data_IF_661340842851
#
_entry.id   IF_661340842851
#
_cell.length_a   1.000
_cell.length_b   1.000
_cell.length_c   1.000
_cell.angle_alpha   90.00
_cell.angle_beta   90.00
_cell.angle_gamma   90.00
#
_symmetry.space_group_name_H-M   'P 1'
#
loop_
_entity.id
_entity.type
_entity.pdbx_description
1 polymer ?
#
# COMPACT_ATOMS: atom_id res chain seq x y z
N UNK A 1 22.57 -15.34 6.31
CA UNK A 1 22.45 -13.73 6.88
C UNK A 1 23.15 -13.31 5.95
N UNK A 2 24.58 -12.40 5.44
CA UNK A 2 24.79 -12.36 4.42
C UNK A 2 24.46 -12.77 2.94
N UNK A 3 24.11 -14.43 2.98
CA UNK A 3 23.72 -14.98 1.72
C UNK A 3 22.53 -14.26 0.61
N UNK A 4 21.54 -14.02 1.63
CA UNK A 4 20.11 -13.70 1.45
C UNK A 4 20.05 -11.98 1.16
N UNK A 5 20.30 -11.44 1.61
CA UNK A 5 20.95 -9.44 1.84
C UNK A 5 21.38 -9.58 0.11
N UNK A 6 23.02 -10.61 -0.06
CA UNK A 6 23.45 -10.89 -1.10
C UNK A 6 22.65 -11.30 -2.33
N UNK A 7 21.88 -12.11 -2.31
CA UNK A 7 20.40 -12.64 -3.25
C UNK A 7 19.98 -11.26 -3.50
N UNK A 8 19.38 -11.06 -2.61
CA UNK A 8 18.57 -9.75 -2.82
C UNK A 8 19.49 -8.45 -3.85
N UNK A 9 20.45 -8.23 -3.18
CA UNK A 9 21.28 -7.18 -3.32
C UNK A 9 21.82 -7.83 -4.90
N UNK A 10 22.09 -8.87 -5.77
CA UNK A 10 22.64 -9.71 -6.27
C UNK A 10 21.93 -9.52 -7.55
N UNK A 11 20.26 -9.70 -7.09
CA UNK A 11 19.01 -9.04 -8.14
C UNK A 11 18.50 -8.15 -8.54
N UNK A 12 18.64 -7.27 -7.84
CA UNK A 12 19.37 -5.93 -7.79
C UNK A 12 19.69 -5.20 -8.58
N UNK A 13 20.89 -5.70 -8.79
CA UNK A 13 22.02 -5.71 -9.56
C UNK A 13 22.21 -6.23 -11.33
N UNK A 14 21.50 -7.22 -10.54
CA UNK A 14 21.04 -8.04 -12.42
C UNK A 14 19.86 -7.49 -13.12
N UNK A 15 18.91 -7.19 -12.28
CA UNK A 15 17.84 -6.65 -12.96
C UNK A 15 18.26 -5.13 -13.26
N UNK A 16 19.02 -4.26 -12.45
CA UNK A 16 19.59 -2.64 -13.43
C UNK A 16 20.28 -2.98 -14.71
N UNK A 17 21.21 -3.82 -13.50
CA UNK A 17 22.24 -4.06 -14.80
C UNK A 17 21.84 -4.40 -16.22
N UNK A 18 20.97 -5.26 -16.21
CA UNK A 18 20.09 -5.74 -17.48
C UNK A 18 18.88 -4.57 -18.32
N UNK A 19 18.73 -3.68 -17.37
CA UNK A 19 17.91 -2.51 -17.55
C UNK A 19 18.57 -1.35 -17.77
N UNK A 20 19.93 -1.27 -17.72
CA UNK A 20 20.59 -0.72 -18.44
C UNK A 20 21.03 -1.19 -19.65
N UNK A 21 21.33 -2.10 -19.78
CA UNK A 21 21.98 -2.77 -21.24
C UNK A 21 20.55 -2.82 -22.14
N UNK A 22 19.34 -2.73 -21.89
CA UNK A 22 18.16 -2.44 -22.46
C UNK A 22 18.20 -1.21 -23.21
N UNK A 23 18.20 -0.13 -22.32
CA UNK A 23 18.32 1.18 -22.29
C UNK A 23 19.32 1.84 -23.48
N UNK A 24 20.31 1.33 -23.38
CA UNK A 24 21.62 1.36 -24.30
C UNK A 24 21.25 1.16 -25.95
N UNK A 25 20.74 -0.35 -25.74
CA UNK A 25 20.55 -1.08 -27.06
C UNK A 25 19.18 -1.03 -27.44
N UNK A 26 18.11 0.13 -27.27
CA UNK A 26 16.56 0.11 -28.24
C UNK A 26 16.08 -1.09 -28.27
N UNK A 27 16.51 -2.46 -27.15
CA UNK A 27 15.51 -3.79 -27.63
C UNK A 27 13.98 -3.48 -26.80
N UNK A 28 12.85 -2.74 -27.31
CA UNK A 28 11.92 -3.10 -26.73
C UNK A 28 11.46 -2.85 -25.32
N UNK A 29 11.23 -0.81 -25.10
CA UNK A 29 11.56 -0.35 -24.21
C UNK A 29 10.16 -0.74 -23.27
N UNK A 30 8.98 -1.83 -23.58
CA UNK A 30 7.82 -2.17 -22.57
C UNK A 30 8.75 -2.62 -21.46
N UNK A 31 9.63 -3.68 -21.14
CA UNK A 31 9.74 -4.67 -19.92
C UNK A 31 10.49 -3.78 -19.62
N UNK A 32 11.20 -2.59 -19.81
CA UNK A 32 11.82 -1.41 -19.20
C UNK A 32 10.94 -0.97 -18.36
N UNK A 33 9.51 -0.08 -18.99
CA UNK A 33 8.63 0.38 -18.25
C UNK A 33 7.90 -0.37 -17.48
N UNK A 34 7.98 -2.08 -17.02
CA UNK A 34 7.29 -2.32 -15.95
C UNK A 34 8.23 -2.79 -15.29
N UNK A 35 9.36 -2.38 -14.72
CA UNK A 35 9.83 -2.87 -13.74
C UNK A 35 10.33 -1.84 -12.32
N UNK A 36 9.87 -1.02 -13.06
CA UNK A 36 9.80 0.29 -11.96
C UNK A 36 9.31 0.59 -10.59
N UNK A 37 8.05 -0.74 -10.62
CA UNK A 37 7.14 -1.48 -8.99
C UNK A 37 9.00 -1.82 -8.51
N UNK A 38 9.69 -2.12 -8.30
CA UNK A 38 10.63 -2.97 -7.87
C UNK A 38 11.45 -2.01 -6.77
N UNK A 39 11.64 -0.58 -7.62
CA UNK A 39 12.13 0.27 -7.04
C UNK A 39 11.73 1.22 -5.76
N UNK A 40 9.90 0.86 -5.62
CA UNK A 40 9.41 0.90 -4.94
C UNK A 40 9.26 0.26 -3.87
N UNK A 41 8.82 -1.03 -4.20
CA UNK A 41 8.98 -2.70 -3.45
C UNK A 41 10.52 -3.11 -2.34
N UNK A 42 11.19 -2.73 -2.89
CA UNK A 42 12.24 -3.11 -2.69
C UNK A 42 13.07 -2.16 -1.46
N UNK A 43 13.22 -0.82 -1.37
CA UNK A 43 13.22 0.03 0.31
C UNK A 43 11.97 -0.03 1.16
N UNK A 44 11.18 -0.37 0.51
CA UNK A 44 9.51 -1.42 1.27
C UNK A 44 10.13 -2.34 2.13
N UNK A 45 10.52 -3.76 1.44
CA UNK A 45 11.22 -4.96 1.70
C UNK A 45 12.06 -4.93 2.69
N UNK A 46 13.03 -3.88 2.54
CA UNK A 46 14.31 -3.42 3.45
C UNK A 46 14.27 -2.79 4.45
N UNK A 47 13.12 -2.00 4.63
CA UNK A 47 12.83 -1.41 6.19
C UNK A 47 12.00 -2.73 6.60
N UNK A 48 11.25 -3.25 6.29
CA UNK A 48 10.22 -4.16 6.80
C UNK A 48 11.52 -5.27 7.61
N UNK A 49 12.47 -5.89 6.53
CA UNK A 49 13.57 -6.61 6.84
C UNK A 49 14.70 -6.41 8.25
N UNK A 50 14.85 -4.81 7.77
CA UNK A 50 15.88 -4.59 8.72
C UNK A 50 15.04 -4.12 10.09
N UNK A 51 14.24 -4.08 10.51
CA UNK A 51 13.06 -3.99 11.83
C UNK A 51 12.95 -5.57 12.42
N UNK A 52 12.92 -6.97 11.86
CA UNK A 52 12.71 -7.75 12.14
C UNK A 52 13.65 -8.55 12.18
N UNK A 53 15.39 -8.18 11.99
CA UNK A 53 16.03 -8.22 12.26
C UNK A 53 16.65 -8.02 13.37
N UNK A 54 16.28 -6.68 13.77
CA UNK A 54 17.46 -5.43 14.25
C UNK A 54 16.46 -5.39 15.77
N UNK A 55 15.31 -5.87 15.67
CA UNK A 55 14.03 -5.30 16.62
C UNK A 55 13.98 -4.15 17.58
N UNK A 56 14.95 -3.13 16.70
CA UNK A 56 15.12 -1.60 17.25
C UNK A 56 14.28 -0.52 15.94
N UNK A 57 13.95 0.45 17.03
CA UNK A 57 12.95 1.49 16.17
C UNK A 57 12.01 1.09 15.18
N UNK A 58 10.77 0.82 15.97
CA UNK A 58 9.39 0.58 15.07
C UNK A 58 8.44 1.55 14.08
N UNK A 59 9.10 2.28 14.53
CA UNK A 59 8.81 3.74 13.35
C UNK A 59 8.93 3.21 12.14
N UNK A 60 10.31 2.45 11.90
CA UNK A 60 10.45 2.16 10.37
C UNK A 60 9.75 1.22 9.60
N UNK A 61 8.78 0.46 10.17
CA UNK A 61 7.57 -0.18 9.55
C UNK A 61 6.13 0.55 9.06
N UNK A 62 6.31 1.59 9.38
CA UNK A 62 5.82 2.86 8.40
C UNK A 62 6.10 2.42 7.08
N UNK A 63 6.97 3.61 7.00
CA UNK A 63 7.50 3.47 5.71
C UNK A 63 7.84 2.65 4.77
N UNK A 64 8.11 1.05 5.66
CA UNK A 64 8.38 -0.13 5.18
C UNK A 64 6.89 -0.62 4.28
N UNK A 65 6.02 -0.86 5.79
CA UNK A 65 4.75 -1.62 5.34
C UNK A 65 3.82 -0.37 3.75
N UNK A 66 4.35 1.07 4.11
CA UNK A 66 3.27 1.35 3.09
C UNK A 66 4.35 1.21 1.69
N UNK A 67 5.68 0.98 1.63
CA UNK A 67 5.80 1.01 0.38
C UNK A 67 5.95 -0.22 -0.04
N UNK A 68 5.29 -1.67 0.65
CA UNK A 68 5.86 -3.15 0.33
C UNK A 68 3.88 -2.96 -0.10
N UNK A 69 3.21 -2.77 0.30
CA UNK A 69 1.72 -2.54 -0.02
C UNK A 69 1.76 -1.64 -1.11
N UNK A 70 2.32 -0.28 -1.67
CA UNK A 70 2.13 0.18 -2.59
C UNK A 70 3.29 -0.67 -4.10
N UNK A 71 4.31 -0.85 -3.34
CA UNK A 71 4.92 -1.90 -4.65
C UNK A 71 4.27 -2.79 -5.66
N UNK A 72 3.50 -4.00 -4.31
CA UNK A 72 2.73 -5.25 -4.42
C UNK A 72 1.55 -4.53 -5.39
N UNK A 73 0.64 -3.22 -5.56
CA UNK A 73 -0.30 -2.92 -6.27
C UNK A 73 0.08 -2.69 -7.18
N UNK A 74 1.32 -1.63 -7.56
CA UNK A 74 2.16 -1.23 -8.81
C UNK A 74 2.55 -2.74 -9.54
N UNK A 75 2.84 -3.53 -8.85
CA UNK A 75 2.91 -5.11 -9.42
C UNK A 75 1.68 -5.53 -10.26
N UNK A 76 0.69 -5.35 -9.32
CA UNK A 76 -1.08 -5.89 -10.06
C UNK A 76 -1.44 -5.03 -11.04
N UNK A 77 -0.87 -4.06 -10.96
CA UNK A 77 -1.23 -2.97 -12.17
C UNK A 77 -0.64 -2.95 -13.04
N UNK A 78 0.88 -3.05 -13.40
CA UNK A 78 1.25 -3.60 -14.49
C UNK A 78 1.18 -4.74 -14.94
N UNK A 79 0.61 -5.59 -14.14
CA UNK A 79 0.10 -7.23 -14.50
C UNK A 79 -1.07 -7.09 -15.54
N UNK A 80 -2.16 -6.40 -14.76
CA UNK A 80 -3.46 -5.95 -15.70
C UNK A 80 -3.21 -5.01 -16.46
N UNK A 81 -1.82 -4.48 -17.15
CA UNK A 81 -2.15 -3.60 -17.79
C UNK A 81 -2.97 -1.88 -17.14
N UNK A 82 -2.70 -1.87 -16.28
CA UNK A 82 -3.51 -0.76 -15.62
C UNK A 82 -5.21 -1.06 -15.42
N UNK A 83 -5.75 -1.81 -16.08
CA UNK A 83 -7.03 -2.17 -15.73
C UNK A 83 -7.90 -2.22 -15.17
N UNK A 84 -7.20 -2.34 -13.59
CA UNK A 84 -8.57 -2.17 -12.29
C UNK A 84 -7.97 -1.10 -11.71
N UNK A 85 -7.58 -0.11 -12.42
CA UNK A 85 -6.69 0.74 -11.58
C UNK A 85 -7.48 1.59 -10.95
N UNK A 86 -9.23 2.05 -11.82
CA UNK A 86 -10.35 2.50 -11.27
C UNK A 86 -10.97 2.04 -9.76
N UNK A 87 -10.59 1.02 -9.71
CA UNK A 87 -11.32 0.02 -8.47
C UNK A 87 -10.29 -0.21 -7.28
N UNK A 88 -8.80 0.15 -7.27
CA UNK A 88 -7.77 -0.77 -6.52
C UNK A 88 -7.13 1.02 -5.96
N UNK A 89 -7.62 2.47 -6.21
CA UNK A 89 -7.28 3.16 -5.64
C UNK A 89 -7.44 3.40 -4.45
N UNK A 90 -8.51 2.78 -3.64
CA UNK A 90 -8.51 2.70 -2.20
C UNK A 90 -7.22 1.72 -1.62
N UNK A 91 -6.51 1.18 -2.06
CA UNK A 91 -5.67 0.47 -1.24
C UNK A 91 -4.44 1.29 -1.22
N UNK A 92 -4.12 2.89 -1.84
CA UNK A 92 -3.21 3.60 -1.34
C UNK A 92 -3.66 4.16 0.11
N UNK A 93 -4.61 4.41 0.17
CA UNK A 93 -5.31 4.30 2.48
C UNK A 93 -5.10 3.06 2.98
N UNK A 94 -5.12 2.18 2.35
CA UNK A 94 -4.91 0.68 3.31
C UNK A 94 -3.29 0.79 3.34
N UNK A 95 -2.75 0.90 2.18
CA UNK A 95 -1.50 0.86 2.30
C UNK A 95 -0.65 1.76 3.60
N UNK A 96 -1.16 2.96 4.00
CA UNK A 96 -0.98 3.97 4.95
C UNK A 96 -1.91 3.50 5.98
N UNK A 97 -2.44 2.55 6.25
CA UNK A 97 -2.95 2.14 7.10
C UNK A 97 -2.63 0.64 7.63
N UNK A 98 -2.33 0.06 6.42
CA UNK A 98 -1.53 -0.68 6.95
C UNK A 98 0.40 -0.94 7.69
N UNK A 99 0.88 0.28 7.20
CA UNK A 99 2.23 0.65 8.16
C UNK A 99 2.18 1.02 9.32
N UNK A 100 0.89 1.82 9.61
CA UNK A 100 0.51 2.43 10.47
C UNK A 100 -0.02 1.37 11.79
N UNK A 101 -0.29 0.30 11.28
CA UNK A 101 -1.09 -0.91 11.76
C UNK A 101 0.33 -2.00 12.51
N UNK A 102 1.49 -2.46 11.21
CA UNK A 102 2.20 -2.83 11.78
C UNK A 102 3.26 -2.11 12.87
N UNK A 103 3.54 -0.62 12.81
CA UNK A 103 3.75 0.12 14.16
C UNK A 103 3.09 -0.24 15.17
N UNK A 104 1.40 -0.32 15.31
CA UNK A 104 0.82 -0.75 16.47
C UNK A 104 1.11 -2.11 17.19
N UNK A 105 1.16 -3.56 16.07
CA UNK A 105 1.45 -4.58 16.15
C UNK A 105 2.58 -4.96 16.90
N UNK A 106 4.12 -4.12 16.54
CA UNK A 106 5.49 -4.31 17.04
C UNK A 106 5.49 -3.39 18.06
N UNK A 107 4.67 -1.88 18.47
CA UNK A 107 5.69 -0.73 19.29
C UNK A 107 4.90 -1.55 20.66
N UNK A 108 5.27 -0.74 21.49
CA UNK A 108 4.64 -0.71 22.80
C UNK A 108 2.61 -0.10 23.31
N UNK A 109 1.91 -0.84 22.08
CA UNK A 109 0.70 -0.46 21.32
C UNK A 109 0.01 0.57 21.76
N UNK A 110 0.58 1.60 21.63
CA UNK A 110 0.01 2.75 21.89
C UNK A 110 -1.56 3.12 21.29
N UNK A 111 -2.49 2.95 21.88
CA UNK A 111 -4.24 3.35 21.52
C UNK A 111 -4.39 4.22 20.89
N UNK A 112 -3.65 5.30 21.14
CA UNK A 112 -3.73 6.76 20.50
C UNK A 112 -3.38 6.71 18.58
N UNK A 113 -2.89 5.33 18.34
CA UNK A 113 -2.41 4.91 16.83
C UNK A 113 -3.34 4.07 15.88
N UNK A 114 -4.41 3.56 17.27
CA UNK A 114 -5.44 2.68 16.98
C UNK A 114 -6.49 3.58 16.23
N UNK A 115 -6.61 4.97 16.25
CA UNK A 115 -7.46 6.12 15.91
C UNK A 115 -7.53 6.46 14.30
N UNK A 116 -6.42 6.95 13.89
CA UNK A 116 -5.74 6.85 12.95
C UNK A 116 -6.11 5.73 11.72
N UNK A 117 -5.65 4.83 11.80
CA UNK A 117 -5.80 3.09 11.49
C UNK A 117 -7.48 2.71 11.26
N UNK A 118 -8.30 2.91 12.25
CA UNK A 118 -9.30 2.87 11.70
C UNK A 118 -10.18 3.70 11.27
N UNK A 119 -9.56 5.10 10.91
CA UNK A 119 -10.23 5.85 10.39
C UNK A 119 -9.82 5.71 8.86
N UNK A 120 -8.55 5.75 8.55
CA UNK A 120 -8.01 4.94 7.87
C UNK A 120 -8.77 3.71 6.65
N UNK A 121 -8.50 2.96 7.41
CA UNK A 121 -9.51 1.45 7.06
C UNK A 121 -11.21 2.16 6.97
N UNK A 122 -11.82 2.91 7.63
CA UNK A 122 -13.40 2.90 7.33
C UNK A 122 -12.93 3.41 6.17
N UNK A 123 -12.53 4.78 5.82
CA UNK A 123 -12.73 5.43 4.68
C UNK A 123 -12.15 4.76 3.50
N UNK A 124 -11.21 3.94 3.59
CA UNK A 124 -10.83 3.19 2.30
C UNK A 124 -12.11 1.99 2.38
N UNK A 125 -12.76 1.71 3.42
CA UNK A 125 -14.12 0.97 2.94
C UNK A 125 -15.27 1.32 1.94
N UNK A 126 -15.25 2.95 2.81
CA UNK A 126 -16.48 3.27 2.01
C UNK A 126 -16.12 3.68 0.70
N UNK A 127 -14.86 3.97 0.31
CA UNK A 127 -14.40 4.20 -0.55
C UNK A 127 -15.39 2.76 -2.14
N UNK A 128 -14.00 1.62 -1.34
CA UNK A 128 -15.03 0.38 -2.07
C UNK A 128 -16.04 0.48 -2.47
N UNK A 129 -16.90 0.53 -0.70
CA UNK A 129 -18.57 0.61 -1.45
C UNK A 129 -19.17 1.55 -2.57
N UNK A 130 -18.80 2.57 -2.59
CA UNK A 130 -18.81 3.35 -3.52
C UNK A 130 -18.59 3.11 -4.93
N UNK A 131 -17.46 1.93 -5.18
CA UNK A 131 -17.09 2.01 -6.53
C UNK A 131 -18.18 0.54 -7.04
N UNK A 132 -19.05 0.08 -5.56
CA UNK A 132 -19.91 -0.95 -6.66
C UNK A 132 -20.84 -0.56 -6.41
N UNK A 133 -21.74 0.40 -5.42
CA UNK A 133 -22.91 1.02 -5.41
C UNK A 133 -23.31 2.28 -5.70
N UNK A 134 -23.97 2.66 -6.86
CA UNK A 134 -23.95 4.17 -7.76
C UNK A 134 -23.95 5.48 -6.64
N UNK A 135 -23.56 6.07 -6.89
CA UNK A 135 -22.91 7.34 -5.96
C UNK A 135 -24.50 8.15 -5.05
N UNK A 136 -25.53 8.08 -6.41
CA UNK A 136 -27.02 8.52 -5.55
C UNK A 136 -27.45 7.84 -4.67
N UNK A 137 -27.69 6.58 -4.67
CA UNK A 137 -27.79 5.66 -3.88
C UNK A 137 -27.10 5.31 -2.60
N UNK A 138 -25.66 5.36 -2.20
CA UNK A 138 -24.92 6.18 -1.22
C UNK A 138 -25.57 7.09 -0.46
N UNK A 139 -25.21 8.01 -1.33
CA UNK A 139 -26.05 9.52 -0.90
C UNK A 139 -27.78 9.15 -0.10
N UNK A 140 -27.83 8.94 -0.77
CA UNK A 140 -29.97 8.83 -0.28
C UNK A 140 -29.42 8.13 0.69
N UNK A 141 -28.96 6.95 1.00
CA UNK A 141 -28.43 5.62 2.55
C UNK A 141 -27.98 6.64 3.23
N UNK A 142 -26.67 7.77 3.27
CA UNK A 142 -26.61 8.36 4.08
C UNK A 142 -27.87 9.49 4.72
N UNK A 143 -28.32 10.12 4.08
CA UNK A 143 -29.13 10.67 4.31
C UNK A 143 -30.48 10.23 5.10
N UNK A 144 -31.09 9.40 4.58
CA UNK A 144 -31.81 8.28 5.62
C UNK A 144 -31.27 8.26 6.84
N UNK A 145 -30.13 7.76 7.42
CA UNK A 145 -29.49 7.46 8.44
C UNK A 145 -29.01 8.59 9.50
N UNK A 146 -28.76 9.48 8.64
CA UNK A 146 -28.45 11.03 9.43
C UNK A 146 -29.82 11.66 9.72
N UNK A 147 -31.17 11.53 8.46
CA UNK A 147 -32.32 11.92 9.25
C UNK A 147 -33.23 11.33 10.60
N UNK A 148 -32.53 9.84 10.60
CA UNK A 148 -33.15 8.69 11.80
C UNK A 148 -32.52 9.02 12.64
N UNK A 149 -31.04 9.76 12.22
CA UNK A 149 -30.59 9.93 13.79
C UNK A 149 -30.77 10.84 14.39
N UNK A 150 -31.17 12.31 13.33
CA UNK A 150 -31.34 13.78 14.28
C UNK A 150 -32.78 13.27 14.57
N UNK A 151 -33.98 12.65 14.41
CA UNK A 151 -35.18 12.08 15.06
C UNK A 151 -34.91 11.27 16.00
N UNK A 152 -33.97 10.35 15.90
CA UNK A 152 -33.98 9.85 17.35
C UNK A 152 -33.27 10.69 18.59
N UNK A 153 -32.42 11.14 18.27
CA UNK A 153 -31.54 12.02 19.02
C UNK A 153 -32.33 13.24 20.08
N UNK A 154 -33.62 13.74 19.65
CA UNK A 154 -34.17 14.68 20.02
C UNK A 154 -35.85 14.00 21.25
N UNK A 155 -35.48 12.71 21.73
CA UNK A 155 -36.27 11.89 22.47
C UNK A 155 -35.18 12.10 23.43
#
# INVERSE_FOLDING_TARGET
MRTLQFLIGFLLILIGGFSLITYTFHLNNELIHHLWFLCVLIPGLYFEMNYFQTKKNPGQLVPGGILTVIGLLFCFEILTEWHYSSYTWPVYLLAVAFGLLQLYLYDHKDKGLLIPITILCFISLLFYVQLFISSSLLLAICLIIIGLYILFQKR
#
